data_IF_901365921652
#
_entry.id   IF_901365921652
#
_cell.length_a   1.000
_cell.length_b   1.000
_cell.length_c   1.000
_cell.angle_alpha   90.00
_cell.angle_beta   90.00
_cell.angle_gamma   90.00
#
_symmetry.space_group_name_H-M   'P 1'
#
loop_
_entity.id
_entity.type
_entity.pdbx_description
1 polymer ?
#
# COMPACT_ATOMS: atom_id res chain seq x y z
N UNK A 1 5.29 12.39 -23.07
CA UNK A 1 5.39 12.91 -21.78
C UNK A 1 4.75 12.32 -20.71
N UNK A 2 3.42 11.94 -20.69
CA UNK A 2 2.63 11.52 -19.07
C UNK A 2 3.17 10.28 -19.03
N UNK A 3 3.05 9.57 -20.03
CA UNK A 3 3.33 8.23 -20.28
C UNK A 3 4.74 7.54 -19.45
N UNK A 4 5.86 8.73 -20.35
CA UNK A 4 7.18 8.76 -19.44
C UNK A 4 7.48 8.70 -18.23
N UNK A 5 6.00 9.79 -17.64
CA UNK A 5 6.21 10.65 -16.65
C UNK A 5 5.70 8.81 -15.51
N UNK A 6 4.52 8.18 -15.67
CA UNK A 6 3.87 7.40 -15.24
C UNK A 6 4.92 6.23 -14.58
N UNK A 7 5.45 5.70 -16.26
CA UNK A 7 6.88 5.15 -15.79
C UNK A 7 8.17 5.80 -14.52
N UNK A 8 8.01 6.45 -15.25
CA UNK A 8 9.54 7.74 -13.76
C UNK A 8 8.99 7.22 -12.76
N UNK A 9 7.67 7.30 -12.28
CA UNK A 9 7.11 7.76 -10.79
C UNK A 9 7.24 5.74 -10.32
N UNK A 10 6.50 5.33 -11.29
CA UNK A 10 6.38 3.45 -10.94
C UNK A 10 7.72 2.87 -10.51
N UNK A 11 9.06 3.49 -11.32
CA UNK A 11 10.37 3.13 -10.97
C UNK A 11 10.98 3.69 -9.87
N UNK A 12 10.45 5.13 -9.29
CA UNK A 12 11.12 5.76 -8.58
C UNK A 12 10.32 5.04 -7.19
N UNK A 13 8.66 4.76 -7.10
CA UNK A 13 8.02 4.11 -6.15
C UNK A 13 8.86 2.53 -5.71
N UNK A 14 9.38 1.80 -6.73
CA UNK A 14 10.01 0.72 -6.59
C UNK A 14 11.43 0.97 -5.95
N UNK A 15 12.27 1.73 -6.44
CA UNK A 15 13.42 2.01 -5.91
C UNK A 15 13.19 2.25 -4.25
N UNK A 16 12.15 3.18 -3.72
CA UNK A 16 12.13 3.67 -3.01
C UNK A 16 10.73 2.47 -1.92
N UNK A 17 10.58 2.07 -2.44
CA UNK A 17 10.07 0.45 -1.74
C UNK A 17 11.43 -0.50 -1.23
N UNK A 18 12.59 -0.23 -1.89
CA UNK A 18 13.38 -1.49 -2.26
C UNK A 18 14.09 -0.54 -1.04
N UNK A 19 14.13 0.49 -0.44
CA UNK A 19 15.24 1.59 0.85
C UNK A 19 13.77 1.37 1.94
N UNK A 20 12.91 1.54 1.64
CA UNK A 20 11.68 1.52 2.85
C UNK A 20 11.48 0.03 3.65
N UNK A 21 11.28 -0.96 2.64
CA UNK A 21 10.85 -1.89 3.26
C UNK A 21 11.91 -2.95 3.17
N UNK A 22 12.29 -3.84 4.41
CA UNK A 22 13.50 -4.86 4.86
C UNK A 22 13.44 -6.03 3.35
N UNK A 23 11.49 -6.39 3.69
CA UNK A 23 11.83 -7.49 2.31
C UNK A 23 10.41 -7.16 1.84
N UNK A 24 9.87 -7.47 0.43
CA UNK A 24 8.86 -7.16 -0.54
C UNK A 24 9.02 -9.01 -1.07
N UNK A 25 7.81 -9.18 -0.68
CA UNK A 25 7.12 -10.44 -1.13
C UNK A 25 5.80 -10.31 -2.31
N UNK A 26 5.93 -10.52 -2.99
CA UNK A 26 5.04 -10.51 -4.20
C UNK A 26 4.87 -12.02 -4.33
N UNK A 27 3.31 -12.14 -4.34
CA UNK A 27 3.17 -13.77 -4.17
C UNK A 27 1.25 -13.22 -5.45
N UNK A 28 1.31 -14.58 -6.66
CA UNK A 28 0.65 -14.66 -6.99
C UNK A 28 0.09 -13.49 -8.16
N UNK A 29 1.24 -13.27 -8.42
CA UNK A 29 1.47 -12.12 -9.95
C UNK A 29 0.84 -13.13 -10.79
N UNK A 30 0.99 -13.97 -11.42
CA UNK A 30 1.04 -14.63 -12.10
C UNK A 30 -0.73 -15.14 -12.18
N UNK A 31 -1.47 -14.74 -11.37
CA UNK A 31 -2.71 -14.72 -11.18
C UNK A 31 -3.77 -13.84 -12.30
N UNK A 32 -3.11 -12.84 -12.02
CA UNK A 32 -3.48 -11.74 -12.78
C UNK A 32 -4.11 -12.43 -14.80
N UNK A 33 -5.21 -12.23 -14.81
CA UNK A 33 -5.91 -12.62 -16.02
C UNK A 33 -5.36 -11.89 -17.32
N UNK A 34 -5.27 -12.32 -18.33
CA UNK A 34 -4.18 -11.71 -19.48
C UNK A 34 -5.21 -11.54 -20.46
N UNK A 35 -6.23 -12.09 -20.52
CA UNK A 35 -7.41 -11.82 -21.69
C UNK A 35 -8.47 -11.33 -21.24
N UNK A 36 -8.85 -10.52 -20.41
CA UNK A 36 -10.24 -9.49 -20.03
C UNK A 36 -9.52 -8.56 -19.07
N UNK A 37 -10.41 -7.91 -18.84
CA UNK A 37 -10.46 -6.43 -18.25
C UNK A 37 -10.31 -7.15 -17.06
N UNK A 38 -9.65 -6.19 -15.90
CA UNK A 38 -9.23 -6.56 -14.53
C UNK A 38 -9.38 -5.18 -13.33
N UNK A 39 -10.18 -5.65 -12.48
CA UNK A 39 -10.02 -4.93 -11.71
C UNK A 39 -9.49 -5.17 -10.24
N UNK A 40 -8.61 -4.42 -9.43
CA UNK A 40 -7.78 -4.77 -9.04
C UNK A 40 -8.47 -4.17 -7.23
N UNK A 41 -8.64 -5.20 -6.47
CA UNK A 41 -9.50 -4.50 -5.16
C UNK A 41 -8.47 -5.31 -3.94
N UNK A 42 -7.76 -4.08 -3.89
CA UNK A 42 -7.11 -4.24 -2.14
C UNK A 42 -7.71 -3.67 -1.07
N UNK A 43 -7.16 -4.18 0.19
CA UNK A 43 -7.43 -3.50 1.19
C UNK A 43 -6.51 -2.23 1.53
N UNK A 44 -6.88 -1.47 2.38
CA UNK A 44 -6.32 -0.02 2.47
C UNK A 44 -5.93 0.33 4.07
N UNK A 45 -4.92 0.22 4.17
CA UNK A 45 -4.30 0.39 5.36
C UNK A 45 -2.90 1.22 5.62
N UNK A 46 -2.04 1.69 4.46
CA UNK A 46 -1.22 2.80 4.52
C UNK A 46 -2.02 3.76 3.53
N UNK A 47 -3.17 4.08 3.19
CA UNK A 47 -3.71 5.69 2.97
C UNK A 47 -3.20 5.26 1.18
N UNK A 48 -2.47 6.77 1.20
CA UNK A 48 -1.43 6.54 0.10
C UNK A 48 -0.68 6.01 -0.60
N UNK A 49 0.27 5.50 0.67
CA UNK A 49 1.37 4.68 0.11
C UNK A 49 0.60 3.14 -0.45
N UNK A 50 -0.64 2.24 -0.31
CA UNK A 50 -1.19 1.48 -0.87
C UNK A 50 -1.28 1.01 -2.40
N UNK A 51 -1.91 2.19 -3.00
CA UNK A 51 -2.46 2.39 -4.44
C UNK A 51 -0.93 2.18 -5.26
N UNK A 52 0.05 3.39 -4.64
CA UNK A 52 1.49 3.36 -5.56
C UNK A 52 1.86 1.96 -5.09
N UNK A 53 2.31 1.15 -3.85
CA UNK A 53 2.63 -0.45 -3.91
C UNK A 53 1.92 -1.37 -4.74
N UNK A 54 1.04 -1.40 -4.83
CA UNK A 54 0.20 -2.20 -5.87
C UNK A 54 -0.18 -2.16 -7.22
N UNK A 55 0.32 -0.65 -7.81
CA UNK A 55 0.65 0.03 -8.82
C UNK A 55 1.67 -0.46 -9.40
N UNK A 56 2.78 -0.19 -8.83
CA UNK A 56 4.00 -0.70 -9.24
C UNK A 56 4.44 -2.23 -9.19
N UNK A 57 3.90 -2.34 -8.76
CA UNK A 57 3.74 -4.00 -8.38
C UNK A 57 3.28 -5.04 -9.93
N UNK A 58 2.50 -3.83 -10.25
CA UNK A 58 1.63 -4.88 -11.64
C UNK A 58 2.46 -4.19 -12.78
N UNK A 59 2.69 -5.17 -13.58
CA UNK A 59 3.25 -5.07 -14.99
C UNK A 59 2.54 -3.91 -15.85
N UNK A 60 1.46 -4.50 -16.14
CA UNK A 60 0.61 -3.12 -17.05
C UNK A 60 0.41 -2.35 -16.19
N UNK A 61 0.29 -0.70 -17.39
CA UNK A 61 -0.59 0.40 -16.31
C UNK A 61 -1.69 0.42 -15.51
N UNK A 62 -1.97 0.79 -14.59
CA UNK A 62 -3.30 0.75 -13.92
C UNK A 62 -4.46 1.85 -13.46
N UNK A 63 -5.11 2.30 -14.07
CA UNK A 63 -6.03 3.37 -13.42
C UNK A 63 -6.61 2.89 -12.16
N UNK A 64 -6.32 4.32 -11.47
CA UNK A 64 -6.36 4.34 -10.29
C UNK A 64 -7.93 5.09 -9.78
N UNK A 65 -9.10 5.29 -9.02
CA UNK A 65 -10.15 5.99 -8.70
C UNK A 65 -9.40 6.33 -7.61
N UNK A 66 -9.83 7.80 -7.26
CA UNK A 66 -9.29 8.45 -6.43
C UNK A 66 -10.13 9.19 -5.82
N UNK A 67 -10.15 9.95 -4.62
CA UNK A 67 -11.03 11.00 -3.86
C UNK A 67 -11.05 12.11 -5.07
N UNK A 68 -12.36 12.82 -5.00
CA UNK A 68 -12.12 13.90 -5.95
C UNK A 68 -11.37 14.94 -5.36
N UNK A 69 -11.41 15.36 -4.14
CA UNK A 69 -10.56 16.38 -3.69
C UNK A 69 -9.59 16.33 -3.80
N UNK A 70 -8.39 15.70 -4.21
CA UNK A 70 -7.09 16.12 -4.82
C UNK A 70 -6.79 16.33 -6.53
N UNK A 71 -8.39 16.55 -7.24
CA UNK A 71 -8.02 16.96 -8.32
C UNK A 71 -8.59 18.44 -8.36
N UNK A 72 -8.15 18.96 -9.58
CA UNK A 72 -8.14 20.24 -9.85
C UNK A 72 -6.75 21.10 -9.66
N UNK A 73 -7.16 22.51 -10.53
CA UNK A 73 -5.81 23.36 -9.96
C UNK A 73 -4.39 23.21 -10.72
N UNK A 74 -3.12 23.33 -10.29
CA UNK A 74 -2.19 22.97 -11.39
C UNK A 74 -1.61 21.47 -11.26
N UNK A 75 -2.13 20.79 -10.73
CA UNK A 75 -2.05 19.72 -10.28
C UNK A 75 -2.88 18.49 -10.90
N UNK A 76 -3.71 18.80 -11.63
CA UNK A 76 -4.35 18.05 -12.74
C UNK A 76 -3.84 17.34 -13.41
N UNK A 77 -2.36 17.84 -14.07
CA UNK A 77 -1.57 17.40 -15.20
C UNK A 77 -0.99 15.66 -14.54
N UNK A 78 -0.57 16.30 -13.62
CA UNK A 78 -0.14 14.76 -12.37
C UNK A 78 -0.95 13.54 -12.19
N UNK A 79 -2.19 14.09 -11.90
CA UNK A 79 -3.46 13.31 -11.95
C UNK A 79 -3.55 12.29 -12.93
N UNK A 80 -4.06 13.13 -14.40
CA UNK A 80 -3.78 12.59 -15.62
C UNK A 80 -2.99 11.06 -16.04
N UNK A 81 -1.44 12.08 -15.63
CA UNK A 81 -0.41 10.92 -16.04
C UNK A 81 0.08 9.89 -15.58
N UNK A 82 -0.75 9.76 -13.83
CA UNK A 82 -0.99 9.10 -13.08
C UNK A 82 -1.97 8.01 -13.52
N UNK A 83 -2.82 8.38 -14.12
CA UNK A 83 -4.18 7.14 -14.89
C UNK A 83 -5.30 7.49 -13.49
N UNK A 84 -5.48 9.16 -13.09
CA UNK A 84 -6.46 8.84 -11.89
C UNK A 84 -7.62 9.77 -12.26
N UNK A 85 -8.16 8.64 -11.75
CA UNK A 85 -10.33 9.10 -12.19
C UNK A 85 -10.70 9.65 -10.61
N UNK A 86 -11.33 10.62 -10.85
CA UNK A 86 -11.89 11.05 -9.69
C UNK A 86 -13.28 10.23 -9.17
N UNK A 87 -13.23 9.92 -7.77
CA UNK A 87 -14.77 9.50 -7.28
C UNK A 87 -14.96 10.14 -6.06
N UNK A 88 -16.46 11.01 -6.22
CA UNK A 88 -16.86 11.99 -5.64
C UNK A 88 -17.87 11.13 -4.56
N UNK A 89 -17.88 11.43 -3.19
CA UNK A 89 -18.58 10.86 -1.98
C UNK A 89 -19.64 11.64 -1.82
N UNK A 90 -20.41 11.14 -1.12
CA UNK A 90 -21.89 11.79 -0.90
C UNK A 90 -21.93 12.87 -0.22
N UNK A 91 -20.72 12.87 1.05
CA UNK A 91 -19.98 14.22 1.62
C UNK A 91 -19.69 15.74 0.79
N UNK A 92 -19.24 15.28 -0.55
CA UNK A 92 -19.10 16.38 -1.49
C UNK A 92 -20.16 16.81 -2.29
N UNK A 93 -21.63 16.67 -1.63
CA UNK A 93 -22.68 17.04 -2.39
C UNK A 93 -23.52 16.08 -3.09
N UNK A 94 -24.76 16.23 -3.20
CA UNK A 94 -25.36 15.33 -3.93
C UNK A 94 -25.70 15.54 -5.47
N UNK A 95 -25.57 16.64 -5.65
CA UNK A 95 -25.34 16.91 -7.06
C UNK A 95 -24.14 16.48 -7.62
N UNK A 96 -22.83 16.66 -6.96
CA UNK A 96 -21.60 15.91 -7.63
C UNK A 96 -21.56 14.42 -8.02
N UNK A 97 -22.75 13.61 -7.27
CA UNK A 97 -22.91 12.01 -7.59
C UNK A 97 -23.44 12.55 -9.03
N UNK A 98 -23.57 12.78 -9.82
CA UNK A 98 -23.92 12.82 -11.23
C UNK A 98 -22.78 12.74 -12.10
N UNK A 99 -21.67 13.28 -11.55
CA UNK A 99 -20.35 13.18 -12.13
C UNK A 99 -19.46 11.96 -12.36
N UNK A 100 -19.98 10.99 -11.03
CA UNK A 100 -19.58 9.61 -10.93
C UNK A 100 -19.88 8.57 -12.24
N UNK A 101 -21.52 9.07 -12.19
CA UNK A 101 -21.96 8.32 -13.78
C UNK A 101 -21.02 8.07 -15.23
N UNK A 102 -20.54 9.74 -15.27
CA UNK A 102 -19.22 9.20 -16.60
C UNK A 102 -18.33 8.74 -16.16
N UNK A 103 -17.66 9.03 -15.02
CA UNK A 103 -16.28 8.13 -14.55
C UNK A 103 -16.57 6.63 -14.64
N UNK A 104 -17.54 5.93 -14.03
CA UNK A 104 -18.14 4.82 -14.03
C UNK A 104 -18.31 4.30 -15.62
N UNK A 105 -18.84 4.85 -16.13
CA UNK A 105 -18.81 4.78 -17.66
C UNK A 105 -17.56 4.45 -18.64
N UNK A 106 -16.50 5.30 -18.45
CA UNK A 106 -14.98 5.62 -18.77
C UNK A 106 -14.74 4.53 -17.68
N UNK A 107 -14.31 3.97 -16.75
CA UNK A 107 -14.38 2.61 -16.28
C UNK A 107 -14.53 1.28 -17.19
N UNK A 108 -16.14 1.08 -17.08
CA UNK A 108 -16.56 0.12 -17.69
C UNK A 108 -15.90 -0.01 -19.34
N UNK A 109 -15.31 1.38 -20.03
CA UNK A 109 -15.41 1.22 -21.07
C UNK A 109 -13.64 0.84 -21.25
N UNK A 110 -12.84 1.04 -20.44
CA UNK A 110 -11.57 0.91 -19.65
C UNK A 110 -11.80 -0.66 -19.65
N UNK A 111 -12.22 -1.42 -18.40
CA UNK A 111 -12.49 -3.00 -18.75
C UNK A 111 -13.13 -3.76 -19.97
N UNK A 112 -14.03 -3.10 -20.55
CA UNK A 112 -14.06 -3.70 -21.69
C UNK A 112 -13.03 -3.64 -22.44
N UNK A 113 -11.97 -2.94 -22.97
CA UNK A 113 -10.70 -2.44 -23.58
C UNK A 113 -9.80 -3.54 -22.97
N UNK A 114 -10.03 -4.38 -22.32
CA UNK A 114 -9.00 -5.21 -21.54
C UNK A 114 -7.71 -4.35 -20.88
N UNK A 115 -8.28 -3.00 -19.69
CA UNK A 115 -7.15 -2.27 -19.51
C UNK A 115 -7.61 -2.98 -18.04
N UNK A 116 -6.21 -2.46 -17.03
CA UNK A 116 -7.03 -2.52 -15.60
C UNK A 116 -7.16 -1.12 -14.87
N UNK A 117 -8.26 -1.48 -13.70
CA UNK A 117 -8.37 0.03 -12.77
C UNK A 117 -8.17 -1.00 -11.41
N UNK A 118 -8.01 -0.15 -10.74
CA UNK A 118 -7.23 -0.21 -9.14
C UNK A 118 -8.73 0.79 -8.16
N UNK A 119 -9.32 -0.66 -7.70
CA UNK A 119 -10.49 0.44 -6.65
C UNK A 119 -10.55 -0.26 -5.33
N UNK A 120 -10.01 -0.06 -4.27
CA UNK A 120 -10.12 0.11 -2.61
C UNK A 120 -11.84 -0.44 -2.38
N UNK A 121 -11.91 -1.56 -2.06
CA UNK A 121 -13.88 -1.72 -1.91
C UNK A 121 -14.09 -1.67 -0.81
N UNK A 122 -13.05 -1.26 0.51
CA UNK A 122 -13.28 -0.47 1.78
C UNK A 122 -14.15 0.80 1.96
N UNK A 123 -13.68 1.66 0.74
CA UNK A 123 -13.81 2.98 0.41
C UNK A 123 -13.60 4.12 1.40
N UNK A 124 -12.58 3.48 2.79
CA UNK A 124 -11.77 4.15 3.58
C UNK A 124 -10.50 3.53 4.09
N UNK A 125 -9.35 4.15 4.32
CA UNK A 125 -8.27 3.38 5.08
C UNK A 125 -8.75 3.48 6.48
N UNK A 126 -8.04 2.35 7.17
CA UNK A 126 -7.73 2.48 8.66
C UNK A 126 -6.26 2.20 9.09
N UNK A 127 -5.97 2.32 10.50
CA UNK A 127 -5.03 1.85 11.31
C UNK A 127 -5.18 0.28 11.93
N UNK A 128 -5.60 -0.79 10.98
CA UNK A 128 -5.35 -1.92 11.27
C UNK A 128 -5.96 -3.03 10.62
N UNK A 129 -5.40 -4.26 11.35
CA UNK A 129 -5.25 -4.72 9.65
C UNK A 129 -6.02 -6.05 9.26
N UNK A 130 -7.59 -5.85 9.87
CA UNK A 130 -8.56 -6.73 9.30
C UNK A 130 -8.86 -5.81 8.42
N UNK A 131 -10.01 -6.86 7.66
CA UNK A 131 -10.53 -6.61 6.59
C UNK A 131 -11.74 -6.01 7.00
N UNK A 132 -12.08 -4.51 6.41
CA UNK A 132 -13.14 -3.65 6.90
C UNK A 132 -14.53 -4.03 5.74
N UNK A 133 -15.65 -4.03 6.14
CA UNK A 133 -16.63 -3.88 5.22
C UNK A 133 -16.73 -3.63 3.56
N UNK A 134 -17.12 -4.17 2.99
CA UNK A 134 -17.05 -4.32 1.45
C UNK A 134 -17.60 -3.36 1.21
N UNK A 135 -18.11 -2.19 0.13
CA UNK A 135 -19.15 -1.40 -0.64
C UNK A 135 -19.39 -1.87 -1.22
N UNK A 136 -20.50 -1.86 -2.34
CA UNK A 136 -21.10 -2.30 -3.37
C UNK A 136 -20.55 -1.44 -4.84
N UNK A 137 -19.46 -0.76 -4.56
CA UNK A 137 -19.17 0.09 -5.76
C UNK A 137 -18.49 -0.56 -6.68
N UNK A 138 -16.98 -1.44 -6.06
CA UNK A 138 -16.60 -2.22 -6.94
C UNK A 138 -17.75 -3.44 -7.72
N UNK A 139 -17.92 -4.24 -6.99
CA UNK A 139 -19.43 -5.24 -7.55
C UNK A 139 -20.34 -5.00 -8.57
N UNK A 140 -20.75 -3.54 -8.55
CA UNK A 140 -21.67 -3.00 -9.41
C UNK A 140 -20.73 -2.49 -10.36
N UNK A 141 -19.63 -2.05 -10.59
CA UNK A 141 -18.75 -1.61 -11.31
C UNK A 141 -18.73 -2.64 -12.69
N UNK A 142 -18.13 -4.09 -11.84
CA UNK A 142 -17.44 -5.22 -12.34
C UNK A 142 -18.60 -5.73 -13.54
N UNK A 143 -20.32 -5.95 -12.47
CA UNK A 143 -21.04 -6.48 -13.34
C UNK A 143 -21.80 -5.60 -14.12
N UNK A 144 -21.42 -4.51 -14.09
CA UNK A 144 -22.41 -3.35 -15.52
C UNK A 144 -21.21 -3.60 -16.34
N UNK A 145 -19.76 -3.27 -16.10
CA UNK A 145 -18.78 -3.48 -17.02
C UNK A 145 -18.88 -4.63 -18.18
N UNK A 146 -19.35 -6.02 -17.28
CA UNK A 146 -19.14 -7.17 -17.80
C UNK A 146 -20.82 -7.21 -18.86
N UNK A 147 -22.08 -6.98 -18.25
CA UNK A 147 -23.22 -7.11 -19.15
C UNK A 147 -22.34 -6.12 -20.66
N UNK A 148 -22.11 -4.73 -20.72
CA UNK A 148 -21.36 -4.10 -21.44
C UNK A 148 -20.20 -4.44 -22.44
N UNK A 149 -19.73 -6.08 -22.43
CA UNK A 149 -18.53 -6.46 -22.67
C UNK A 149 -19.13 -7.46 -23.15
N UNK A 150 -17.92 -8.32 -24.42
CA UNK A 150 -18.11 -9.35 -24.44
C UNK A 150 -16.98 -10.29 -24.18
N UNK A 151 -15.71 -8.85 -23.84
CA UNK A 151 -14.36 -9.53 -23.15
C UNK A 151 -14.94 -9.97 -21.40
N UNK A 152 -13.84 -11.45 -20.80
CA UNK A 152 -13.83 -11.89 -19.53
C UNK A 152 -14.05 -10.23 -18.91
N UNK A 153 -14.33 -10.33 -18.25
CA UNK A 153 -14.48 -9.08 -16.77
C UNK A 153 -13.76 -9.81 -15.25
N UNK A 154 -12.43 -9.51 -14.45
CA UNK A 154 -11.93 -9.94 -13.75
C UNK A 154 -12.38 -8.99 -12.57
N UNK A 155 -12.54 -9.02 -11.15
CA UNK A 155 -12.23 -9.19 -10.03
C UNK A 155 -11.19 -9.87 -9.44
N UNK A 156 -10.05 -8.89 -8.96
CA UNK A 156 -9.03 -9.56 -8.41
C UNK A 156 -9.01 -9.00 -6.50
N UNK A 157 -8.67 -9.65 -5.88
CA UNK A 157 -8.53 -9.42 -4.69
C UNK A 157 -7.11 -9.45 -4.48
N UNK A 158 -6.66 -8.50 -4.01
CA UNK A 158 -5.11 -8.04 -3.08
C UNK A 158 -4.95 -7.90 -1.84
N UNK A 159 -4.25 -8.67 -1.39
CA UNK A 159 -3.62 -8.51 -0.15
C UNK A 159 -2.61 -7.80 0.42
N UNK A 160 -2.50 -6.66 0.96
CA UNK A 160 -1.34 -5.81 1.40
C UNK A 160 -1.37 -5.95 2.87
N UNK A 161 0.12 -6.68 3.41
CA UNK A 161 -0.11 -7.32 4.55
C UNK A 161 1.55 -6.58 5.05
N UNK A 162 1.28 -5.53 5.61
CA UNK A 162 2.68 -4.90 6.57
C UNK A 162 2.79 -5.76 7.87
N UNK A 163 4.17 -5.83 7.75
CA UNK A 163 4.88 -6.08 9.19
C UNK A 163 4.80 -4.94 10.41
N UNK A 164 4.69 -4.31 10.04
CA UNK A 164 4.02 -2.90 10.77
C UNK A 164 3.53 -1.74 10.02
N UNK A 165 2.72 -1.26 10.73
CA UNK A 165 1.69 -0.50 9.73
C UNK A 165 2.42 0.91 9.48
N UNK A 166 3.65 1.78 10.32
CA UNK A 166 4.09 2.70 10.27
C UNK A 166 5.75 2.55 10.52
N UNK A 167 6.34 1.95 10.72
CA UNK A 167 7.61 1.31 10.85
C UNK A 167 8.56 1.30 9.45
N UNK A 168 9.61 1.88 9.23
CA UNK A 168 10.60 1.57 8.34
C UNK A 168 11.27 0.18 8.48
N UNK A 169 11.80 -0.22 7.77
CA UNK A 169 12.50 -1.91 7.67
C UNK A 169 11.69 -2.73 7.99
N UNK A 170 10.13 -2.53 8.24
CA UNK A 170 8.83 -3.80 8.02
C UNK A 170 9.02 -4.65 7.32
N UNK A 171 8.80 -5.68 7.08
CA UNK A 171 8.38 -6.48 5.76
C UNK A 171 6.88 -6.52 5.17
N UNK A 172 6.98 -6.37 3.61
CA UNK A 172 5.86 -6.55 3.01
C UNK A 172 5.15 -7.63 2.13
N UNK A 173 4.02 -7.78 2.38
CA UNK A 173 3.60 -8.91 1.43
C UNK A 173 2.08 -8.43 0.53
N UNK A 174 2.60 -8.61 -0.67
CA UNK A 174 1.78 -8.00 -1.34
C UNK A 174 0.95 -9.46 -2.47
N UNK A 175 0.16 -9.95 -1.96
CA UNK A 175 -0.71 -11.22 -2.59
C UNK A 175 -2.08 -10.97 -3.26
N UNK A 176 -2.04 -11.46 -4.62
CA UNK A 176 -2.53 -11.54 -5.79
C UNK A 176 -3.27 -12.91 -5.70
N UNK A 177 -4.51 -12.72 -5.47
CA UNK A 177 -5.84 -14.08 -4.86
C UNK A 177 -5.65 -14.71 -5.98
N UNK A 178 -7.14 -15.05 -6.49
CA UNK A 178 -7.79 -15.81 -7.25
C UNK A 178 -8.28 -14.84 -7.84
N UNK A 179 -8.43 -14.90 -9.47
CA UNK A 179 -9.20 -13.85 -10.15
C UNK A 179 -11.19 -14.42 -10.23
N UNK A 180 -11.71 -13.65 -9.75
CA UNK A 180 -13.15 -13.63 -9.97
C UNK A 180 -13.55 -13.42 -11.31
N UNK A 181 -14.36 -14.33 -12.11
CA UNK A 181 -14.63 -13.98 -13.29
C UNK A 181 -15.97 -13.73 -13.11
N UNK A 182 -16.17 -12.53 -13.59
CA UNK A 182 -17.93 -11.66 -13.31
C UNK A 182 -18.90 -12.55 -14.47
N UNK A 183 -18.58 -13.09 -15.15
CA UNK A 183 -19.55 -13.53 -16.23
C UNK A 183 -20.02 -14.88 -15.72
N UNK A 184 -19.27 -15.69 -14.28
CA UNK A 184 -19.84 -16.68 -13.69
C UNK A 184 -21.00 -16.08 -12.69
N UNK A 185 -21.44 -15.20 -12.56
CA UNK A 185 -22.44 -14.50 -11.97
C UNK A 185 -23.38 -13.29 -12.44
N UNK A 186 -23.75 -14.02 -13.83
CA UNK A 186 -24.43 -13.27 -14.91
C UNK A 186 -25.21 -14.47 -15.09
N UNK A 187 -26.60 -14.36 -14.50
CA UNK A 187 -27.54 -15.55 -14.97
C UNK A 187 -28.87 -14.79 -14.92
N UNK A 188 -29.82 -15.43 -15.58
CA UNK A 188 -31.23 -15.16 -15.80
C UNK A 188 -32.07 -15.27 -14.59
N UNK A 189 -31.47 -16.22 -13.85
CA UNK A 189 -32.48 -16.51 -12.49
C UNK A 189 -32.19 -15.87 -11.21
N UNK A 190 -31.38 -14.71 -11.47
CA UNK A 190 -30.79 -13.86 -10.22
C UNK A 190 -30.81 -12.30 -10.50
N UNK A 191 -31.51 -11.76 -9.68
CA UNK A 191 -31.91 -10.30 -10.01
C UNK A 191 -30.42 -9.42 -9.74
N UNK A 192 -30.36 -8.60 -10.14
CA UNK A 192 -29.42 -7.47 -10.31
C UNK A 192 -28.36 -7.08 -8.83
N UNK A 193 -29.00 -7.08 -7.97
CA UNK A 193 -28.96 -6.95 -6.53
C UNK A 193 -28.55 -7.82 -6.14
N UNK A 194 -28.75 -9.33 -6.48
CA UNK A 194 -28.47 -10.17 -5.53
C UNK A 194 -27.30 -10.72 -6.62
N UNK A 195 -26.61 -10.97 -7.64
CA UNK A 195 -25.60 -11.01 -8.46
C UNK A 195 -24.59 -10.08 -7.68
N UNK A 196 -25.06 -8.64 -7.56
CA UNK A 196 -24.15 -7.89 -7.13
C UNK A 196 -23.81 -7.95 -5.69
N UNK A 197 -24.43 -8.55 -4.74
CA UNK A 197 -24.12 -9.14 -3.74
C UNK A 197 -23.35 -10.05 -3.50
N UNK A 198 -23.84 -11.77 -4.41
CA UNK A 198 -22.94 -12.25 -4.47
C UNK A 198 -21.36 -12.22 -5.15
N UNK A 199 -21.08 -11.04 -6.07
CA UNK A 199 -19.74 -10.96 -6.48
C UNK A 199 -19.31 -9.87 -5.18
N UNK A 200 -19.62 -9.65 -4.36
CA UNK A 200 -19.14 -8.52 -3.24
C UNK A 200 -18.56 -9.79 -2.33
N UNK A 201 -19.55 -10.92 -2.08
CA UNK A 201 -19.16 -11.52 -0.74
C UNK A 201 -18.10 -12.61 -1.64
N UNK A 202 -18.02 -12.79 -2.45
CA UNK A 202 -16.67 -13.57 -3.23
C UNK A 202 -15.50 -13.04 -3.48
N UNK A 203 -15.95 -11.27 -3.45
CA UNK A 203 -14.53 -10.34 -3.30
C UNK A 203 -13.85 -10.74 -1.94
N UNK A 204 -15.12 -10.47 -0.60
CA UNK A 204 -14.81 -10.74 0.39
C UNK A 204 -13.83 -11.99 0.95
N UNK A 205 -14.47 -12.68 0.88
CA UNK A 205 -13.63 -14.16 0.83
C UNK A 205 -12.37 -14.40 0.10
N UNK A 206 -12.16 -13.29 -0.98
CA UNK A 206 -11.05 -13.62 -1.78
C UNK A 206 -9.80 -12.84 -1.37
N UNK A 207 -10.52 -11.53 -0.94
CA UNK A 207 -9.91 -10.57 0.33
C UNK A 207 -9.12 -11.26 1.54
N UNK A 208 -10.34 -12.14 2.44
CA UNK A 208 -9.92 -12.73 3.55
C UNK A 208 -9.03 -13.35 3.31
N UNK A 209 -8.73 -13.95 1.98
CA UNK A 209 -7.69 -15.14 1.57
C UNK A 209 -6.03 -14.80 1.50
N UNK A 210 -6.42 -13.49 1.08
CA UNK A 210 -5.15 -12.64 0.93
C UNK A 210 -4.54 -11.91 2.40
N UNK A 211 -5.17 -12.12 3.42
CA UNK A 211 -4.54 -11.19 4.40
C UNK A 211 -4.17 -11.50 5.32
N UNK A 212 -3.08 -11.06 6.25
CA UNK A 212 -2.95 -12.74 7.17
C UNK A 212 -3.48 -12.83 8.18
N UNK A 213 -4.51 -11.33 8.85
CA UNK A 213 -5.50 -10.98 9.98
C UNK A 213 -6.44 -10.53 9.36
N UNK A 214 -7.83 -11.01 8.83
CA UNK A 214 -8.91 -10.49 8.33
C UNK A 214 -9.63 -10.30 9.43
N UNK A 215 -9.98 -11.37 10.62
CA UNK A 215 -11.30 -10.83 11.40
C UNK A 215 -10.89 -9.80 12.35
N UNK A 216 -12.03 -8.87 12.67
CA UNK A 216 -12.01 -8.49 13.91
C UNK A 216 -13.05 -8.71 15.23
N UNK A 217 -12.15 -10.18 15.70
CA UNK A 217 -13.22 -11.15 16.79
C UNK A 217 -12.15 -10.75 17.99
N UNK A 218 -12.34 -11.02 19.15
CA UNK A 218 -11.91 -11.55 20.77
C UNK A 218 -10.77 -11.82 20.99
N UNK A 219 -9.83 -12.42 19.92
CA UNK A 219 -8.45 -12.85 20.13
C UNK A 219 -7.48 -11.79 18.80
N UNK A 220 -8.16 -11.01 18.56
CA UNK A 220 -8.06 -10.01 17.73
C UNK A 220 -6.95 -9.15 17.74
N UNK A 221 -6.40 -8.80 19.33
CA UNK A 221 -5.90 -8.12 19.93
C UNK A 221 -4.21 -8.97 20.03
N UNK A 222 -4.77 -10.27 20.48
CA UNK A 222 -3.74 -11.35 20.49
C UNK A 222 -2.86 -11.71 19.04
N UNK A 223 -4.05 -12.13 18.46
CA UNK A 223 -3.31 -11.99 16.94
C UNK A 223 -2.64 -11.15 16.37
N UNK A 224 -2.65 -9.84 16.60
CA UNK A 224 -2.12 -8.64 16.34
C UNK A 224 -0.88 -8.58 16.75
N UNK A 225 -0.50 -9.22 17.72
CA UNK A 225 0.92 -9.15 18.49
C UNK A 225 1.81 -10.42 17.78
N UNK A 226 1.56 -10.90 16.90
CA UNK A 226 1.77 -12.44 16.43
C UNK A 226 2.54 -11.60 15.14
N UNK A 227 2.49 -10.72 14.42
CA UNK A 227 2.41 -9.50 13.54
C UNK A 227 4.03 -8.80 13.43
N UNK A 228 4.97 -9.42 13.42
CA UNK A 228 6.12 -8.76 14.32
C UNK A 228 7.20 -9.63 12.91
N UNK A 229 8.75 -8.60 13.12
CA UNK A 229 9.74 -9.25 11.73
C UNK A 229 10.45 -10.50 12.49
N UNK A 230 9.84 -11.47 13.63
CA UNK A 230 10.19 -12.72 12.75
C UNK A 230 9.58 -13.46 12.52
N UNK A 231 8.49 -13.51 12.57
CA UNK A 231 7.17 -14.32 11.87
C UNK A 231 6.46 -13.61 10.85
N UNK A 232 7.12 -12.48 10.00
CA UNK A 232 6.43 -11.65 9.40
C UNK A 232 7.67 -12.05 7.73
N UNK A 233 9.24 -12.59 8.38
CA UNK A 233 10.42 -13.23 7.57
C UNK A 233 9.53 -14.59 6.89
N UNK A 234 8.65 -15.59 7.71
CA UNK A 234 7.85 -16.83 7.27
C UNK A 234 7.16 -16.14 6.05
N UNK A 235 7.23 -17.78 5.35
CA UNK A 235 6.53 -17.96 4.18
C UNK A 235 4.64 -17.13 4.46
N UNK A 236 4.17 -16.85 3.44
CA UNK A 236 2.77 -16.17 3.83
C UNK A 236 1.87 -17.59 4.60
N UNK A 237 1.95 -18.28 3.63
CA UNK A 237 0.85 -19.04 4.21
C UNK A 237 1.23 -19.68 5.57
N UNK A 238 1.98 -19.99 6.24
CA UNK A 238 2.94 -20.01 7.51
C UNK A 238 2.28 -19.62 8.51
N UNK A 239 3.33 -17.95 7.96
CA UNK A 239 2.37 -17.00 9.00
C UNK A 239 1.21 -16.89 9.43
N UNK A 240 0.42 -16.61 8.26
CA UNK A 240 -1.32 -16.41 7.91
C UNK A 240 -1.41 -17.70 9.22
N UNK A 241 -1.26 -18.97 8.81
CA UNK A 241 -1.95 -20.15 9.32
C UNK A 241 -1.07 -20.15 11.05
N UNK A 242 -0.10 -19.61 11.43
CA UNK A 242 0.32 -19.70 12.34
C UNK A 242 -0.26 -18.70 13.30
N UNK A 243 -0.70 -17.48 12.86
CA UNK A 243 -1.43 -16.11 13.21
C UNK A 243 -3.05 -17.32 13.83
N UNK A 244 -3.64 -17.47 12.47
CA UNK A 244 -5.16 -18.04 12.82
C UNK A 244 -5.35 -18.97 14.24
N UNK A 245 -3.87 -20.17 13.91
CA UNK A 245 -3.81 -21.13 15.06
C UNK A 245 -3.36 -20.46 16.53
N UNK A 246 -2.94 -19.37 16.41
CA UNK A 246 -2.28 -18.76 17.29
C UNK A 246 -1.25 -19.89 17.98
N UNK A 247 -0.56 -20.04 17.26
CA UNK A 247 0.37 -21.14 17.39
C UNK A 247 2.01 -20.44 16.97
N UNK A 248 2.68 -19.47 17.07
CA UNK A 248 3.44 -18.56 16.49
C UNK A 248 3.93 -18.07 18.30
N UNK A 249 5.18 -17.49 18.33
CA UNK A 249 5.96 -16.96 19.60
C UNK A 249 5.08 -15.36 19.27
N UNK A 250 4.85 -14.80 20.17
CA UNK A 250 4.15 -13.45 20.20
C UNK A 250 5.97 -12.27 20.34
N UNK A 251 5.85 -11.39 20.23
CA UNK A 251 6.87 -10.06 20.13
C UNK A 251 7.33 -10.02 21.73
N UNK A 252 8.36 -10.06 21.90
CA UNK A 252 9.23 -10.30 23.11
C UNK A 252 9.08 -8.68 23.45
N UNK A 253 8.92 -8.71 24.93
CA UNK A 253 9.06 -7.18 25.05
C UNK A 253 10.29 -7.52 26.10
N UNK A 254 11.32 -6.51 25.89
CA UNK A 254 12.86 -6.27 26.01
C UNK A 254 12.36 -5.59 27.92
N UNK A 255 12.92 -6.57 28.66
CA UNK A 255 13.16 -5.46 30.04
C UNK A 255 14.07 -4.36 30.21
N UNK A 256 14.97 -4.36 29.32
CA UNK A 256 15.86 -3.56 29.09
C UNK A 256 16.08 -2.02 28.14
N UNK A 257 14.41 -1.47 28.54
CA UNK A 257 14.10 -0.19 27.45
C UNK A 257 14.88 1.33 27.06
N UNK A 258 15.43 1.47 28.59
CA UNK A 258 16.05 2.55 28.75
C UNK A 258 17.84 2.51 27.91
N UNK A 259 18.65 1.46 27.97
CA UNK A 259 19.84 1.42 27.65
C UNK A 259 19.71 0.75 25.80
N UNK A 260 18.64 0.30 25.35
CA UNK A 260 17.92 0.84 23.82
C UNK A 260 17.85 2.21 23.55
N UNK A 261 17.07 2.95 24.89
CA UNK A 261 17.02 4.35 23.77
C UNK A 261 18.03 5.15 23.84
N UNK A 262 18.94 4.95 25.20
CA UNK A 262 19.98 5.36 25.05
C UNK A 262 21.20 5.37 23.83
N UNK A 263 21.22 3.48 23.32
CA UNK A 263 22.14 3.29 22.31
C UNK A 263 21.54 4.05 21.03
N UNK A 264 19.76 4.03 20.88
CA UNK A 264 19.12 4.86 19.74
C UNK A 264 19.91 5.79 19.95
N UNK A 265 19.36 6.86 20.55
CA UNK A 265 20.30 8.45 20.80
C UNK A 265 21.72 8.64 20.33
N UNK A 266 22.21 8.13 20.47
CA UNK A 266 23.99 7.73 20.53
C UNK A 266 24.09 7.56 19.10
N UNK A 267 23.55 6.54 18.24
CA UNK A 267 23.55 6.65 16.90
C UNK A 267 22.71 7.45 15.91
N UNK A 268 21.76 8.00 16.84
CA UNK A 268 20.90 8.77 15.95
C UNK A 268 21.86 10.59 15.66
N UNK A 269 23.08 10.68 16.21
CA UNK A 269 23.82 11.74 16.12
C UNK A 269 24.05 12.05 14.83
N UNK A 270 24.58 11.12 13.72
CA UNK A 270 25.05 11.37 12.41
C UNK A 270 23.91 11.86 11.49
N UNK A 271 22.89 11.64 12.31
CA UNK A 271 21.71 11.81 11.19
C UNK A 271 20.66 12.64 11.65
N UNK A 272 20.78 13.53 13.02
CA UNK A 272 19.91 14.29 13.61
C UNK A 272 19.05 15.74 12.63
N UNK A 273 20.05 16.38 11.77
CA UNK A 273 19.21 16.87 10.68
C UNK A 273 17.74 16.30 9.86
N UNK A 274 18.28 14.93 9.42
CA UNK A 274 17.04 14.43 8.65
C UNK A 274 16.08 14.17 10.03
N UNK A 275 16.59 13.52 10.73
CA UNK A 275 15.39 12.87 11.91
C UNK A 275 14.43 14.12 12.26
N UNK A 276 15.17 15.03 12.70
CA UNK A 276 14.67 16.69 13.00
C UNK A 276 13.18 16.87 11.84
N UNK A 277 13.98 16.83 10.41
CA UNK A 277 12.55 17.26 9.96
C UNK A 277 12.10 16.70 9.72
N UNK A 278 12.38 14.93 9.57
CA UNK A 278 11.29 13.96 9.50
C UNK A 278 10.26 14.31 10.76
N UNK A 279 10.34 14.07 11.52
CA UNK A 279 9.56 14.56 12.60
C UNK A 279 8.53 15.63 12.72
N UNK A 280 9.38 16.96 12.22
CA UNK A 280 8.27 18.32 11.49
C UNK A 280 7.45 17.73 10.38
N UNK A 281 8.09 17.56 9.83
CA UNK A 281 6.73 16.93 8.67
C UNK A 281 5.91 15.65 8.60
N UNK A 282 6.32 15.46 9.85
CA UNK A 282 5.19 14.14 10.43
C UNK A 282 4.21 15.00 11.19
N UNK A 283 4.57 15.66 12.30
CA UNK A 283 3.68 16.36 12.85
C UNK A 283 2.66 17.66 12.05
N UNK A 284 2.50 17.56 10.56
CA UNK A 284 1.81 17.98 9.90
C UNK A 284 0.43 17.23 9.49
N UNK A 285 1.17 15.89 10.12
CA UNK A 285 -0.46 15.31 9.46
C UNK A 285 -0.58 14.15 10.75
N UNK A 286 -2.51 14.75 10.86
CA UNK A 286 -3.08 14.15 12.44
C UNK A 286 -3.18 12.62 11.89
N UNK A 287 -3.37 12.02 10.78
CA UNK A 287 -4.08 10.94 11.00
C UNK A 287 -2.68 10.09 10.44
N UNK A 288 -2.13 9.03 11.23
CA UNK A 288 -1.15 8.12 11.26
C UNK A 288 -0.50 7.06 9.86
N UNK A 289 -1.70 6.70 9.29
CA UNK A 289 -1.98 6.04 7.98
C UNK A 289 -1.03 6.74 7.05
N UNK A 290 -0.60 8.18 6.85
CA UNK A 290 0.43 8.79 6.02
C UNK A 290 2.01 8.71 6.34
N UNK A 291 2.06 8.34 7.46
CA UNK A 291 3.36 7.96 7.99
C UNK A 291 4.04 7.05 7.01
N UNK A 292 3.62 5.98 6.91
CA UNK A 292 4.30 5.26 5.89
C UNK A 292 4.60 6.13 4.48
N UNK A 293 3.35 6.35 3.95
CA UNK A 293 3.93 7.08 2.92
C UNK A 293 4.75 8.61 2.93
N UNK A 294 4.42 8.75 4.36
CA UNK A 294 5.53 10.36 4.24
C UNK A 294 7.34 9.99 4.37
N UNK A 295 7.05 8.94 5.34
CA UNK A 295 8.64 8.29 5.84
C UNK A 295 9.11 8.05 4.44
N UNK A 296 8.65 6.84 3.52
CA UNK A 296 9.11 6.78 2.22
C UNK A 296 9.42 7.59 1.52
N UNK A 297 8.25 8.65 1.25
CA UNK A 297 9.44 9.69 0.25
C UNK A 297 9.61 10.92 0.77
N UNK A 298 9.57 11.73 1.77
CA UNK A 298 9.96 13.00 2.39
C UNK A 298 11.74 12.28 2.78
N UNK A 299 11.88 10.69 3.37
CA UNK A 299 12.75 10.75 3.57
C UNK A 299 13.97 10.28 2.79
N UNK A 300 13.13 9.27 1.78
CA UNK A 300 14.00 9.27 0.59
C UNK A 300 14.89 10.57 0.40
N UNK A 301 13.98 11.60 -0.06
CA UNK A 301 14.69 12.90 -0.33
C UNK A 301 15.85 13.90 0.79
N UNK A 302 15.15 13.69 2.05
CA UNK A 302 15.51 14.00 3.27
C UNK A 302 17.07 13.66 3.68
N UNK A 303 17.18 12.04 3.64
CA UNK A 303 18.28 11.66 4.14
C UNK A 303 19.68 11.26 2.71
N UNK A 304 18.70 11.24 1.31
CA UNK A 304 19.47 11.33 0.00
C UNK A 304 20.32 12.45 0.15
N UNK A 305 19.72 13.80 0.42
CA UNK A 305 20.41 14.92 0.27
C UNK A 305 21.07 15.32 1.41
N UNK A 306 20.62 14.74 2.58
CA UNK A 306 21.71 15.04 4.00
C UNK A 306 22.69 14.15 3.75
N UNK A 307 23.28 12.70 2.77
CA UNK A 307 24.06 12.13 2.78
C UNK A 307 25.39 12.64 1.74
N UNK A 308 24.31 13.46 0.99
CA UNK A 308 25.27 14.01 -0.37
C UNK A 308 25.75 15.39 0.05
N UNK A 309 25.25 16.04 1.21
CA UNK A 309 25.77 17.53 1.71
C UNK A 309 26.86 16.83 2.58
N UNK A 310 26.76 15.58 3.73
CA UNK A 310 27.87 15.26 4.13
C UNK A 310 28.95 14.88 3.44
N UNK A 311 29.10 14.48 2.23
CA UNK A 311 30.03 13.47 1.34
C UNK A 311 30.93 14.65 0.56
N UNK A 312 29.90 15.29 0.23
CA UNK A 312 30.59 17.19 -0.12
C UNK A 312 31.32 17.98 0.64
N UNK A 313 30.45 17.99 2.14
CA UNK A 313 31.16 18.82 2.91
C UNK A 313 32.42 18.22 3.17
N UNK A 314 32.31 17.53 3.75
CA UNK A 314 33.40 16.43 3.75
C UNK A 314 34.82 16.27 3.21
N UNK A 315 34.00 16.12 1.67
CA UNK A 315 35.15 15.87 0.92
C UNK A 315 35.92 17.06 0.36
N UNK A 316 35.35 18.17 -0.07
CA UNK A 316 35.73 19.70 -0.10
C UNK A 316 37.30 19.95 1.55
N UNK A 317 36.34 20.09 2.88
CA UNK A 317 37.12 20.65 4.01
C UNK A 317 38.36 19.27 4.27
N UNK A 318 38.18 18.07 4.02
CA UNK A 318 38.99 17.33 4.64
C UNK A 318 39.15 16.54 3.14
N UNK A 319 39.18 15.64 2.61
CA UNK A 319 38.98 14.76 1.49
C UNK A 319 38.53 13.87 1.33
N UNK A 320 38.11 13.21 -0.02
CA UNK A 320 37.05 12.03 -0.34
C UNK A 320 37.51 10.64 0.25
N UNK A 321 38.58 10.44 0.91
CA UNK A 321 39.06 9.49 1.27
C UNK A 321 38.67 8.84 2.61
N UNK A 322 37.94 10.45 3.51
CA UNK A 322 37.45 10.52 4.66
C UNK A 322 35.83 10.58 4.69
N UNK A 323 35.17 11.53 3.61
CA UNK A 323 33.81 11.36 3.48
C UNK A 323 33.41 10.23 2.98
N UNK A 324 34.11 9.21 2.37
CA UNK A 324 33.36 8.45 1.70
C UNK A 324 32.91 7.54 2.89
N UNK A 325 33.97 6.91 3.98
CA UNK A 325 33.14 6.49 5.12
C UNK A 325 32.50 7.03 6.08
N UNK A 326 32.55 8.47 6.36
CA UNK A 326 31.46 9.03 7.26
C UNK A 326 30.37 8.91 6.72
N UNK A 327 29.65 9.03 5.42
CA UNK A 327 28.95 8.98 5.00
C UNK A 327 28.33 7.57 5.04
N UNK A 328 29.05 6.55 4.75
CA UNK A 328 28.58 5.18 4.97
C UNK A 328 28.53 4.94 6.38
N UNK A 329 28.74 5.37 6.90
CA UNK A 329 28.67 4.89 8.89
C UNK A 329 27.20 5.72 9.41
N UNK A 330 26.88 6.83 8.66
CA UNK A 330 26.29 7.62 8.60
C UNK A 330 24.58 6.94 8.05
N UNK A 331 24.57 6.37 7.17
CA UNK A 331 24.05 5.15 6.60
C UNK A 331 24.00 4.12 7.25
N UNK A 332 24.96 3.66 7.80
CA UNK A 332 24.84 1.87 9.02
C UNK A 332 24.22 2.65 10.00
N UNK A 333 24.26 4.11 10.92
CA UNK A 333 23.85 4.09 11.82
C UNK A 333 22.36 4.31 11.80
N UNK A 334 22.09 4.48 10.49
CA UNK A 334 20.35 5.08 10.54
C UNK A 334 19.70 3.83 10.17
N UNK A 335 20.52 2.74 9.62
CA UNK A 335 20.12 1.21 9.43
C UNK A 335 19.80 0.39 11.14
N UNK A 336 21.04 0.53 11.42
CA UNK A 336 20.62 0.28 13.18
C UNK A 336 19.88 0.95 14.07
N UNK A 337 19.48 2.00 13.91
CA UNK A 337 18.92 2.92 14.72
C UNK A 337 17.46 2.17 14.36
N UNK A 338 17.09 1.75 13.53
CA UNK A 338 16.05 1.79 12.94
C UNK A 338 15.74 0.22 13.43
N UNK A 339 16.50 -1.01 13.25
CA UNK A 339 16.14 -2.23 13.77
C UNK A 339 16.29 -2.19 14.61
N UNK A 340 16.61 -1.01 15.92
CA UNK A 340 16.95 -1.29 17.75
C UNK A 340 15.11 -0.79 18.05
N UNK A 341 14.85 0.11 16.94
CA UNK A 341 13.17 0.67 17.09
C UNK A 341 12.24 0.24 17.34
N UNK A 342 12.69 -1.56 16.39
CA UNK A 342 11.68 -2.58 16.13
C UNK A 342 11.29 -3.21 17.73
N UNK A 343 12.74 -3.33 18.46
CA UNK A 343 12.73 -4.18 19.86
C UNK A 343 11.91 -2.96 20.69
N UNK A 344 11.86 -1.77 20.81
CA UNK A 344 11.01 -1.26 21.70
C UNK A 344 9.53 -0.90 21.16
N UNK A 345 8.55 -1.07 22.25
CA UNK A 345 7.42 -1.45 22.19
C UNK A 345 6.89 -0.27 21.59
#
# INVERSE_FOLDING_TARGET
>A
MKNVFYYFIKYTVLFASKCYFRKIKIIGLENIPTDGGVLFSPNHQGAFLDPLLVGSAIPQPVTSLTRSDVFGGPFQWFMDALKMLPVYRIRNGYSNLKKNDEIFSKCRSLLSSKQSIMMFSEAAHHNEYFLQQLSKGSSRLVYEAQIESESPIYILPVGINYGHLSKPLCDLNLVFGKPILIKEFLSESITKPEAINKIREALRVGMKNCIWLPENDDNYLKRKKLIHRRNTAMDFKVIKQGIAKMNLSPKKDYKSESKIKFLVALISIPNLPPLYFMKKILSLFEDVVFYSSIKMTAGLILFGLWWLILLTFVGISQNWIVAIPVMFTSILFLYIRQNLLHSLR
#
